data_IF_358195561468
#
_entry.id   IF_358195561468
#
_cell.length_a   1.000
_cell.length_b   1.000
_cell.length_c   1.000
_cell.angle_alpha   90.00
_cell.angle_beta   90.00
_cell.angle_gamma   90.00
#
_symmetry.space_group_name_H-M   'P 1'
#
loop_
_entity.id
_entity.type
_entity.pdbx_description
1 polymer ?
#
# COMPACT_ATOMS: atom_id res chain seq x y z
N UNK A 1 -5.65 -8.48 13.31
CA UNK A 1 -6.39 -7.26 13.84
C UNK A 1 -7.21 -6.70 12.74
N UNK A 2 -8.82 -6.89 12.93
CA UNK A 2 -9.75 -6.05 12.04
C UNK A 2 -10.36 -5.40 12.63
N UNK A 3 -10.41 -3.93 11.38
CA UNK A 3 -10.69 -2.72 12.53
C UNK A 3 -12.09 -2.13 11.25
N UNK A 4 -12.98 -1.67 12.32
CA UNK A 4 -14.15 -1.13 11.10
C UNK A 4 -13.97 0.41 11.98
N UNK A 5 -14.57 1.92 10.85
CA UNK A 5 -14.75 2.84 10.97
C UNK A 5 -16.09 3.05 10.88
N UNK A 6 -16.67 3.73 11.69
CA UNK A 6 -17.82 4.46 12.06
C UNK A 6 -17.57 5.77 12.59
N UNK A 7 -18.40 6.37 11.62
CA UNK A 7 -18.11 8.15 10.93
C UNK A 7 -16.90 8.41 11.31
N UNK A 8 -16.03 9.17 11.86
CA UNK A 8 -14.45 9.66 12.12
C UNK A 8 -13.95 8.45 13.60
N UNK A 9 -14.53 7.61 13.51
CA UNK A 9 -13.69 6.86 15.06
C UNK A 9 -12.98 5.81 14.05
N UNK A 10 -12.32 5.07 14.42
CA UNK A 10 -12.05 3.65 14.34
C UNK A 10 -11.52 2.81 15.43
N UNK A 11 -12.35 1.78 15.31
CA UNK A 11 -12.21 0.98 16.27
C UNK A 11 -11.85 -0.60 16.22
N UNK A 12 -11.73 -0.90 17.03
CA UNK A 12 -10.90 -2.88 16.53
C UNK A 12 -12.19 -3.41 17.06
N UNK A 13 -12.61 -4.36 16.02
CA UNK A 13 -13.66 -5.17 16.14
C UNK A 13 -12.84 -6.75 16.06
N UNK A 14 -12.65 -7.20 15.63
CA UNK A 14 -12.09 -8.23 15.73
C UNK A 14 -10.64 -8.74 16.23
N UNK A 15 -10.23 -9.59 16.97
CA UNK A 15 -8.99 -10.09 16.71
C UNK A 15 -8.86 -11.81 16.26
N UNK A 16 -7.83 -11.45 15.19
CA UNK A 16 -7.43 -12.60 15.12
C UNK A 16 -6.17 -13.58 15.02
N UNK A 17 -5.88 -14.63 15.45
CA UNK A 17 -4.49 -15.38 16.18
C UNK A 17 -4.91 -16.24 15.39
N UNK A 18 -3.56 -16.22 14.32
CA UNK A 18 -3.03 -17.01 12.85
C UNK A 18 -1.89 -17.46 13.29
N UNK A 19 -2.07 -19.45 12.56
CA UNK A 19 -0.66 -19.75 13.13
C UNK A 19 0.35 -19.38 12.30
N UNK A 20 -0.10 -18.85 11.00
CA UNK A 20 1.08 -18.57 10.10
C UNK A 20 0.27 -17.64 9.08
N UNK A 21 1.18 -17.06 7.87
CA UNK A 21 0.90 -16.06 7.17
C UNK A 21 0.51 -16.45 5.42
N UNK A 22 -0.07 -18.30 5.63
CA UNK A 22 -0.07 -18.86 4.42
C UNK A 22 -1.48 -18.50 3.29
N UNK A 23 -2.01 -18.60 2.44
CA UNK A 23 -2.79 -17.51 1.72
C UNK A 23 -3.80 -18.20 2.12
N UNK A 24 -3.65 -20.15 2.20
CA UNK A 24 -4.97 -20.55 2.76
C UNK A 24 -5.15 -20.33 4.13
N UNK A 25 -4.20 -20.12 5.16
CA UNK A 25 -4.58 -19.52 6.34
C UNK A 25 -5.60 -18.03 6.23
N UNK A 26 -5.21 -16.99 5.25
CA UNK A 26 -6.37 -15.90 5.24
C UNK A 26 -7.48 -16.52 4.42
N UNK A 27 -7.41 -17.41 3.47
CA UNK A 27 -8.89 -17.56 2.98
C UNK A 27 -9.77 -18.08 3.94
N UNK A 28 -9.24 -19.31 4.80
CA UNK A 28 -10.11 -19.78 5.86
C UNK A 28 -10.98 -18.87 6.86
N UNK A 29 -9.27 -17.83 7.67
CA UNK A 29 -10.17 -16.43 8.13
C UNK A 29 -10.58 -15.40 8.00
N UNK A 30 -10.47 -14.83 6.19
CA UNK A 30 -11.96 -14.15 6.16
C UNK A 30 -12.81 -14.59 5.20
N UNK A 31 -13.13 -16.22 5.27
CA UNK A 31 -14.33 -16.49 5.07
C UNK A 31 -15.13 -16.45 6.27
N UNK A 32 -14.41 -16.87 6.62
CA UNK A 32 -15.28 -17.07 8.35
C UNK A 32 -15.87 -15.56 8.75
N UNK A 33 -14.84 -14.47 8.69
CA UNK A 33 -14.82 -13.45 9.36
C UNK A 33 -16.64 -12.82 8.26
N UNK A 34 -16.31 -13.26 6.90
CA UNK A 34 -17.37 -13.01 6.19
C UNK A 34 -18.75 -13.18 6.72
N UNK A 35 -18.47 -14.98 7.02
CA UNK A 35 -19.94 -15.57 7.77
C UNK A 35 -20.49 -14.57 9.02
N UNK A 36 -19.51 -14.72 9.67
CA UNK A 36 -19.91 -13.96 10.97
C UNK A 36 -20.27 -12.36 10.85
N UNK A 37 -19.92 -11.88 10.03
CA UNK A 37 -20.16 -10.52 9.60
C UNK A 37 -21.93 -10.87 8.99
N UNK A 38 -22.10 -11.85 8.09
CA UNK A 38 -23.32 -12.17 7.86
C UNK A 38 -24.82 -12.32 8.55
N UNK A 39 -24.07 -13.02 9.51
CA UNK A 39 -25.02 -13.39 10.39
C UNK A 39 -25.96 -12.45 11.32
N UNK A 40 -25.16 -11.41 11.54
CA UNK A 40 -25.75 -10.25 12.08
C UNK A 40 -26.81 -9.36 11.12
N UNK A 41 -27.61 -9.97 10.37
CA UNK A 41 -28.37 -9.70 9.54
C UNK A 41 -28.27 -8.25 8.59
N UNK A 42 -28.97 -7.65 8.41
CA UNK A 42 -28.75 -6.56 7.17
C UNK A 42 -27.59 -5.38 6.97
N UNK A 43 -26.49 -6.23 7.32
CA UNK A 43 -25.17 -5.76 7.17
C UNK A 43 -24.38 -5.15 5.68
N UNK A 44 -24.37 -4.29 5.38
CA UNK A 44 -23.68 -4.50 4.27
C UNK A 44 -22.54 -4.35 4.07
N UNK A 45 -21.87 -5.89 3.15
CA UNK A 45 -20.34 -5.84 3.09
C UNK A 45 -19.51 -4.70 2.88
N UNK A 46 -18.80 -4.89 3.08
CA UNK A 46 -17.56 -3.54 3.24
C UNK A 46 -17.42 -3.12 1.97
N UNK A 47 -17.75 -1.93 1.43
CA UNK A 47 -17.32 -1.14 0.11
C UNK A 47 -16.31 -0.46 -0.02
N UNK A 48 -14.90 -1.15 0.90
CA UNK A 48 -13.67 -0.53 1.04
C UNK A 48 -12.60 -1.40 2.16
N UNK A 49 -11.74 -2.23 1.31
CA UNK A 49 -10.82 -2.79 2.50
C UNK A 49 -9.52 -2.33 1.98
N UNK A 50 -8.65 -2.06 3.57
CA UNK A 50 -7.49 -1.66 3.81
C UNK A 50 -6.67 -2.66 4.56
N UNK A 51 -5.64 -2.51 4.02
CA UNK A 51 -4.51 -3.86 3.65
C UNK A 51 -3.27 -3.36 3.84
N UNK A 52 -2.07 -4.14 4.42
CA UNK A 52 -1.10 -3.55 3.69
C UNK A 52 -0.59 -4.82 2.60
N UNK A 53 0.99 -4.41 2.12
CA UNK A 53 1.06 -4.54 0.92
C UNK A 53 1.96 -5.90 0.93
N UNK A 54 0.69 -7.37 1.51
CA UNK A 54 1.14 -8.53 1.57
C UNK A 54 0.67 -9.16 0.44
N UNK A 55 1.52 -10.03 -0.15
CA UNK A 55 0.70 -10.57 -1.47
C UNK A 55 -0.16 -11.44 -1.32
N UNK A 56 0.17 -12.69 -0.50
CA UNK A 56 -0.81 -13.47 -0.09
C UNK A 56 -2.46 -13.47 0.46
N UNK A 57 -2.17 -12.01 1.15
CA UNK A 57 -3.48 -11.12 1.85
C UNK A 57 -4.34 -10.60 0.81
N UNK A 58 -3.49 -9.87 -0.21
CA UNK A 58 -3.90 -8.74 -1.19
C UNK A 58 -4.99 -9.80 -2.13
N UNK A 59 -4.48 -11.00 -2.13
CA UNK A 59 -4.92 -11.86 -3.31
C UNK A 59 -6.70 -12.45 -2.69
N UNK A 60 -6.11 -12.52 -1.28
CA UNK A 60 -7.61 -13.51 -0.40
C UNK A 60 -8.50 -12.42 -0.96
N UNK A 61 -8.02 -11.33 -0.36
CA UNK A 61 -9.11 -10.30 -0.18
C UNK A 61 -10.22 -10.05 -1.32
N UNK A 62 -9.36 -9.85 -2.50
CA UNK A 62 -9.73 -10.23 -3.55
C UNK A 62 -10.86 -11.42 -4.13
N UNK A 63 -10.37 -12.35 -3.92
CA UNK A 63 -11.13 -13.48 -3.75
C UNK A 63 -12.39 -13.94 -3.03
N UNK A 64 -12.36 -13.26 -1.39
CA UNK A 64 -13.32 -13.15 -0.21
C UNK A 64 -14.19 -12.28 -0.57
N UNK A 65 -13.78 -10.88 -1.05
CA UNK A 65 -14.46 -10.00 -0.67
C UNK A 65 -14.47 -8.90 -2.25
N UNK A 66 -14.96 -9.90 -3.59
CA UNK A 66 -14.56 -9.33 -4.98
C UNK A 66 -15.11 -8.02 -5.25
N UNK A 67 -16.37 -7.50 -4.99
CA UNK A 67 -17.22 -6.48 -4.88
C UNK A 67 -16.49 -5.12 -3.85
N UNK A 68 -15.30 -5.68 -3.29
CA UNK A 68 -14.79 -4.12 -2.25
C UNK A 68 -13.48 -3.60 -3.28
N UNK A 69 -13.69 -2.21 -2.90
CA UNK A 69 -12.46 -1.40 -3.36
C UNK A 69 -11.37 -1.64 -2.39
N UNK A 70 -10.09 -1.98 -2.68
CA UNK A 70 -9.28 -2.78 -1.85
C UNK A 70 -8.08 -1.58 -2.19
N UNK A 71 -7.77 -0.98 -1.29
CA UNK A 71 -6.70 0.43 -0.88
C UNK A 71 -5.49 -0.58 -0.12
N UNK A 72 -4.39 -0.47 -0.12
CA UNK A 72 -3.04 -0.16 0.48
C UNK A 72 -2.63 0.87 1.76
N UNK A 73 -2.16 0.58 2.65
CA UNK A 73 -2.34 1.60 3.75
C UNK A 73 -1.13 2.69 3.12
N UNK A 74 -0.83 4.01 3.60
CA UNK A 74 -0.09 4.88 2.94
C UNK A 74 1.17 4.53 3.83
N UNK A 75 0.90 4.23 5.34
CA UNK A 75 2.15 4.31 6.38
C UNK A 75 2.79 2.56 5.61
N UNK A 76 2.10 1.76 5.25
CA UNK A 76 2.62 0.77 5.04
C UNK A 76 3.45 0.38 3.84
N UNK A 77 3.16 1.55 2.77
CA UNK A 77 3.61 1.75 1.93
C UNK A 77 5.28 2.40 2.02
N UNK A 78 5.11 3.46 2.82
CA UNK A 78 6.16 4.35 3.13
C UNK A 78 7.41 2.99 3.49
N UNK A 79 6.56 2.46 4.72
CA UNK A 79 7.57 1.48 5.58
C UNK A 79 8.45 -0.04 4.68
N UNK A 80 7.38 0.09 3.28
CA UNK A 80 8.13 -1.07 2.41
C UNK A 80 9.65 0.06 1.46
N UNK A 81 9.23 0.81 1.45
CA UNK A 81 10.21 1.89 0.91
C UNK A 81 11.32 2.11 2.06
N UNK A 82 11.09 2.11 2.91
CA UNK A 82 11.95 2.66 3.96
C UNK A 82 12.87 1.50 4.69
N UNK A 83 12.13 -0.26 4.57
CA UNK A 83 12.52 -1.08 4.85
C UNK A 83 13.66 -1.52 3.10
N UNK A 84 13.17 -0.81 2.28
CA UNK A 84 14.25 -1.56 1.01
C UNK A 84 15.37 -0.21 1.41
N UNK A 85 15.24 0.82 1.85
CA UNK A 85 16.36 1.67 1.91
C UNK A 85 17.19 1.37 2.40
N UNK A 86 16.70 0.40 3.91
CA UNK A 86 18.00 -0.20 4.75
C UNK A 86 18.47 -1.27 4.94
N UNK A 87 17.98 -2.38 3.83
CA UNK A 87 18.27 -3.19 2.90
C UNK A 87 19.47 -2.95 2.27
N UNK A 88 19.16 -2.14 1.25
CA UNK A 88 20.52 -1.69 0.84
C UNK A 88 21.66 -0.88 1.11
N UNK A 89 21.82 -0.41 2.33
CA UNK A 89 22.56 0.04 3.23
C UNK A 89 22.79 1.28 3.16
N UNK A 90 21.67 1.97 2.83
CA UNK A 90 21.27 3.62 2.96
C UNK A 90 20.81 4.07 3.85
N UNK A 91 20.08 3.34 4.87
CA UNK A 91 19.88 3.79 6.16
C UNK A 91 20.31 5.04 6.97
N UNK A 92 21.97 5.11 6.88
CA UNK A 92 22.74 6.07 7.49
C UNK A 92 22.75 7.61 6.70
N UNK A 93 22.36 7.26 5.76
CA UNK A 93 22.54 8.44 4.86
C UNK A 93 21.17 9.23 5.01
N UNK A 94 20.00 8.21 5.03
CA UNK A 94 18.84 8.72 4.91
C UNK A 94 18.47 9.23 6.05
N UNK A 95 18.92 8.84 7.33
CA UNK A 95 18.62 9.18 8.45
C UNK A 95 19.69 10.74 8.85
N UNK A 96 20.78 10.98 7.83
CA UNK A 96 21.15 12.27 8.44
C UNK A 96 21.62 13.27 7.04
N UNK A 97 20.99 12.81 5.86
CA UNK A 97 21.33 13.63 4.61
C UNK A 97 19.71 14.13 4.50
N UNK A 98 19.06 15.57 4.86
CA UNK A 98 17.76 15.71 4.62
C UNK A 98 18.02 15.88 2.86
N UNK A 99 18.86 15.65 1.89
CA UNK A 99 18.71 16.07 0.50
C UNK A 99 18.31 14.65 -0.06
N UNK A 100 18.81 13.72 0.76
CA UNK A 100 18.35 12.66 0.34
C UNK A 100 17.24 11.94 0.76
N UNK A 101 17.15 12.46 1.86
CA UNK A 101 15.53 12.06 2.24
C UNK A 101 14.15 12.58 1.28
N UNK A 102 14.81 13.95 0.96
CA UNK A 102 13.62 14.54 0.05
C UNK A 102 13.69 14.27 -1.61
N UNK A 103 14.45 13.45 -1.49
CA UNK A 103 14.73 12.77 -2.99
C UNK A 103 13.75 11.49 -2.71
N UNK A 104 13.77 10.55 -1.37
CA UNK A 104 13.39 9.54 -1.02
C UNK A 104 11.73 10.18 -1.12
N UNK A 105 11.46 11.28 -0.67
CA UNK A 105 9.96 11.70 -0.20
C UNK A 105 9.03 12.37 -1.15
N UNK A 106 10.40 12.32 -2.52
CA UNK A 106 9.87 12.88 -3.81
C UNK A 106 9.22 11.63 -4.46
N UNK A 107 9.67 10.06 -4.05
CA UNK A 107 9.03 9.09 -4.86
C UNK A 107 7.59 8.45 -4.02
N UNK A 108 8.04 8.72 -3.07
CA UNK A 108 6.77 8.65 -2.24
C UNK A 108 5.14 9.70 -2.57
N UNK A 109 6.06 10.67 -2.61
CA UNK A 109 4.51 11.94 -3.21
C UNK A 109 4.03 11.67 -4.63
N UNK A 110 4.28 10.34 -5.27
CA UNK A 110 3.43 10.01 -6.45
C UNK A 110 2.63 9.21 -5.68
N UNK A 111 2.28 8.97 -4.75
CA UNK A 111 1.34 8.23 -4.00
C UNK A 111 -0.34 9.53 -4.07
N UNK A 112 0.17 10.76 -4.34
CA UNK A 112 -0.78 11.86 -3.85
C UNK A 112 -1.11 12.33 -5.58
N UNK A 113 -0.39 11.50 -6.68
CA UNK A 113 -0.40 12.30 -8.01
C UNK A 113 -1.75 11.15 -8.55
N UNK A 114 -2.82 12.00 -9.40
CA UNK A 114 -3.57 11.16 -10.06
C UNK A 114 -3.32 9.87 -11.11
N UNK A 115 -4.14 8.65 -10.80
CA UNK A 115 -3.44 7.37 -11.32
C UNK A 115 -3.25 7.46 -12.75
N UNK A 116 -3.46 7.99 -13.52
CA UNK A 116 -3.59 7.92 -14.82
C UNK A 116 -2.26 8.94 -15.31
N UNK A 117 -2.14 9.55 -13.85
CA UNK A 117 -0.38 10.55 -14.35
C UNK A 117 0.37 9.93 -13.17
N UNK A 118 0.67 8.89 -13.08
CA UNK A 118 1.68 8.25 -11.99
C UNK A 118 2.78 7.74 -12.66
N UNK A 119 2.44 7.45 -13.67
CA UNK A 119 3.72 6.53 -14.64
C UNK A 119 4.63 7.86 -15.40
N UNK A 120 3.36 9.16 -15.83
CA UNK A 120 4.14 10.00 -16.30
C UNK A 120 5.27 10.86 -15.52
N UNK A 121 4.59 10.95 -14.35
CA UNK A 121 5.09 12.03 -13.30
C UNK A 121 6.58 11.11 -12.74
N UNK A 122 6.87 9.56 -12.94
CA UNK A 122 7.62 8.98 -12.78
C UNK A 122 9.15 9.19 -13.86
N UNK A 123 8.74 9.16 -14.94
CA UNK A 123 9.45 9.60 -15.92
C UNK A 123 10.23 11.00 -16.01
N UNK A 124 8.84 11.62 -15.60
CA UNK A 124 9.61 12.88 -15.81
C UNK A 124 10.68 13.44 -14.21
N UNK A 125 10.69 12.93 -13.13
CA UNK A 125 11.27 12.49 -12.20
C UNK A 125 13.00 12.34 -13.05
N UNK A 126 12.85 10.80 -13.80
CA UNK A 126 14.04 10.37 -13.82
C UNK A 126 14.69 11.31 -15.30
N UNK A 127 14.01 12.17 -15.95
CA UNK A 127 14.26 12.82 -17.32
C UNK A 127 15.23 13.50 -16.73
N UNK A 128 14.63 14.36 -15.75
CA UNK A 128 15.25 15.65 -14.41
C UNK A 128 16.94 15.06 -14.04
N UNK A 129 16.63 13.82 -13.98
CA UNK A 129 18.15 13.27 -13.30
C UNK A 129 18.96 13.74 -11.90
N UNK A 130 17.88 14.51 -11.23
CA UNK A 130 17.82 14.43 -9.58
C UNK A 130 18.14 13.91 -8.78
N UNK A 131 17.75 12.82 -9.14
CA UNK A 131 17.96 11.44 -8.40
C UNK A 131 19.25 11.20 -8.43
N UNK A 132 20.54 10.68 -7.05
CA UNK A 132 21.52 10.53 -6.81
C UNK A 132 21.94 9.47 -7.21
N UNK A 133 22.80 8.99 -8.20
CA UNK A 133 23.75 7.63 -8.57
C UNK A 133 23.51 6.58 -7.89
N UNK A 134 23.95 6.79 -6.30
CA UNK A 134 23.53 5.74 -4.97
C UNK A 134 22.14 5.95 -4.81
N UNK A 135 21.40 6.27 -5.49
CA UNK A 135 19.73 5.82 -5.24
C UNK A 135 19.54 4.87 -6.53
N UNK A 136 20.17 4.32 -7.34
CA UNK A 136 20.22 4.08 -8.78
C UNK A 136 18.66 2.32 -8.20
N UNK A 137 19.59 1.61 -7.35
CA UNK A 137 18.87 0.39 -6.76
C UNK A 137 18.10 0.28 -6.38
N UNK A 138 17.18 1.53 -5.38
CA UNK A 138 16.46 1.65 -4.66
C UNK A 138 15.06 2.10 -5.53
N UNK A 139 15.79 2.67 -6.92
CA UNK A 139 14.81 3.45 -7.93
C UNK A 139 14.29 2.08 -8.65
N UNK A 140 15.40 1.30 -9.05
CA UNK A 140 14.88 -0.19 -9.74
C UNK A 140 14.29 -0.80 -9.00
N UNK A 141 14.44 -0.68 -7.84
CA UNK A 141 13.32 -1.75 -7.02
C UNK A 141 12.02 -0.76 -7.10
N UNK A 142 12.03 0.31 -6.94
CA UNK A 142 10.58 1.46 -6.86
C UNK A 142 9.75 0.93 -8.60
N UNK A 143 10.56 1.44 -9.49
CA UNK A 143 10.02 1.23 -11.19
C UNK A 143 9.66 -0.45 -10.83
N UNK A 144 10.18 -1.60 -10.52
CA UNK A 144 9.65 -2.82 -10.46
C UNK A 144 8.68 -3.31 -9.59
N UNK A 145 8.60 -2.52 -8.61
CA UNK A 145 7.52 -2.91 -7.74
C UNK A 145 6.31 -2.38 -7.99
N UNK A 146 6.13 -0.61 -8.11
CA UNK A 146 5.32 0.09 -7.92
C UNK A 146 5.17 0.82 -9.24
N UNK A 147 5.67 0.88 -10.03
CA UNK A 147 5.48 1.42 -11.12
C UNK A 147 5.51 0.24 -12.26
N UNK A 148 5.85 -0.87 -12.63
CA UNK A 148 6.41 -1.46 -13.47
C UNK A 148 7.73 -1.19 -14.87
N UNK A 149 8.47 -2.14 -14.68
CA UNK A 149 9.45 -1.93 -15.55
C UNK A 149 9.11 -1.90 -17.00
N UNK A 150 9.84 -1.24 -17.72
CA UNK A 150 9.87 -1.19 -19.30
C UNK A 150 10.64 -1.49 -19.97
N UNK A 151 9.88 -2.42 -20.21
CA UNK A 151 10.22 -3.73 -21.16
C UNK A 151 9.96 -3.77 -22.50
N UNK A 152 10.85 -3.87 -24.29
CA UNK A 152 10.67 -3.87 -25.23
C UNK A 152 9.44 -3.28 -25.86
N UNK A 153 9.53 -1.71 -25.31
CA UNK A 153 8.46 -0.76 -26.15
C UNK A 153 7.24 -0.45 -25.23
N UNK A 154 6.86 -1.59 -24.16
CA UNK A 154 5.85 -1.49 -23.30
C UNK A 154 6.21 -1.27 -21.96
N UNK A 155 5.25 -0.85 -20.58
CA UNK A 155 5.34 -1.19 -19.18
C UNK A 155 4.82 -2.28 -19.13
N UNK A 156 5.38 -2.88 -18.11
CA UNK A 156 5.23 -4.31 -17.46
C UNK A 156 4.18 -3.93 -16.32
N UNK A 157 3.16 -4.70 -15.60
CA UNK A 157 2.00 -4.01 -14.73
C UNK A 157 3.15 -4.12 -13.75
N UNK A 158 2.92 -2.98 -13.05
CA UNK A 158 3.80 -3.21 -11.64
C UNK A 158 3.35 -4.52 -10.93
N UNK A 159 3.99 -4.69 -9.44
CA UNK A 159 3.84 -6.01 -8.97
C UNK A 159 2.57 -5.21 -8.18
N UNK A 160 2.34 -3.91 -7.28
CA UNK A 160 1.14 -3.20 -7.02
C UNK A 160 0.32 -2.18 -7.82
N UNK A 161 -0.59 -2.82 -8.56
CA UNK A 161 -1.45 -1.95 -9.24
C UNK A 161 -1.42 -0.64 -8.59
N UNK A 162 -1.47 0.97 -9.39
CA UNK A 162 -1.47 1.67 -9.32
C UNK A 162 -2.56 2.28 -7.97
N UNK A 163 -3.36 2.04 -8.47
CA UNK A 163 -5.30 1.97 -7.67
C UNK A 163 -4.94 1.59 -6.32
N UNK A 164 -3.57 0.75 -5.79
CA UNK A 164 -3.68 -0.31 -4.56
C UNK A 164 -3.26 0.85 -3.75
N UNK A 165 -2.37 2.00 -4.68
CA UNK A 165 -1.65 2.19 -3.35
C UNK A 165 -1.48 4.16 -3.65
N UNK A 166 -2.27 4.91 -4.56
CA UNK A 166 -2.41 5.55 -4.95
C UNK A 166 -3.63 6.01 -3.52
N UNK A 167 -3.18 7.80 -2.68
CA UNK A 167 -4.02 8.03 -2.09
C UNK A 167 -4.90 9.29 -2.81
N UNK A 168 -4.62 9.60 -4.02
CA UNK A 168 -5.48 10.78 -4.45
C UNK A 168 -6.87 10.84 -4.29
N UNK A 169 -7.80 9.42 -4.69
CA UNK A 169 -8.80 9.30 -4.58
C UNK A 169 -9.42 10.06 -3.41
N UNK A 170 -8.44 8.98 -2.50
CA UNK A 170 -9.11 8.90 -1.05
C UNK A 170 -8.93 10.09 -0.38
N UNK A 171 -7.84 10.93 -0.83
CA UNK A 171 -8.51 12.23 -0.05
C UNK A 171 -9.25 13.04 -0.88
N UNK A 172 -9.18 13.41 -1.90
CA UNK A 172 -10.58 14.08 -2.70
C UNK A 172 -11.92 13.54 -2.24
N UNK A 173 -12.03 12.29 -1.79
CA UNK A 173 -13.22 11.74 -1.18
C UNK A 173 -13.16 11.58 0.78
N UNK A 174 -12.29 12.28 1.02
CA UNK A 174 -12.52 12.35 2.45
C UNK A 174 -12.01 10.72 3.40
N UNK A 175 -11.45 10.30 2.31
CA UNK A 175 -11.54 8.58 2.69
C UNK A 175 -9.80 8.52 3.56
N UNK A 176 -9.89 7.44 4.63
CA UNK A 176 -8.72 7.35 5.28
C UNK A 176 -7.71 6.97 4.20
N UNK A 177 -6.47 7.22 4.09
CA UNK A 177 -4.95 7.24 3.35
C UNK A 177 -4.20 6.37 4.24
N UNK A 178 -4.31 6.40 5.62
CA UNK A 178 -3.49 5.28 6.64
C UNK A 178 -4.41 5.00 7.75
N UNK A 179 -4.00 4.34 8.50
CA UNK A 179 -4.66 3.29 9.64
C UNK A 179 -3.74 3.66 11.11
N UNK A 180 -3.13 4.36 10.50
CA UNK A 180 -1.82 5.20 11.90
C UNK A 180 -2.95 5.27 13.26
N UNK A 181 -4.24 5.92 13.26
CA UNK A 181 -5.02 5.75 14.20
C UNK A 181 -5.10 4.61 15.41
N UNK A 182 -5.11 3.36 14.26
CA UNK A 182 -4.82 1.90 15.24
C UNK A 182 -3.37 1.77 15.04
N UNK A 183 -2.26 1.43 14.84
CA UNK A 183 -1.42 1.69 15.77
C UNK A 183 -0.97 2.05 17.17
N UNK A 184 -2.02 3.46 17.25
CA UNK A 184 -1.29 3.89 18.73
C UNK A 184 -2.34 3.12 20.14
N UNK A 185 -2.84 2.05 19.48
CA UNK A 185 -3.49 1.03 20.28
C UNK A 185 -2.38 -0.81 20.98
N UNK A 186 -1.42 -0.01 20.05
CA UNK A 186 -0.57 -1.41 20.43
C UNK A 186 0.77 -1.07 21.31
#
# INVERSE_FOLDING_TARGET
MVYGKVGEIVVPLIYILLPNKQRVTYVRSLRHLKECILSFGNVSLHKIVMTDFEVSLISVVKEVFPDAKHYGCFFHFKQCLYRKISNLGLKKKYDSDPEFQRKVKLLEALAFVPVNFVERSFNIILEQNILPVQMQNFVDYFEDTWIGKFERRTRNPPMFPYTMWSCYSNIIHEMPVTNNIVEGWN
#
